data_IF_250092357068
#
_entry.id   IF_250092357068
#
_cell.length_a   1.000
_cell.length_b   1.000
_cell.length_c   1.000
_cell.angle_alpha   90.00
_cell.angle_beta   90.00
_cell.angle_gamma   90.00
#
_symmetry.space_group_name_H-M   'P 1'
#
loop_
_entity.id
_entity.type
_entity.pdbx_description
1 polymer ?
#
# COMPACT_ATOMS: atom_id res chain seq x y z
N UNK A 1 5.24 6.55 46.16
CA UNK A 1 5.95 5.45 45.12
C UNK A 1 4.81 5.49 43.91
N UNK A 2 4.92 6.27 43.10
CA UNK A 2 4.25 6.60 42.14
C UNK A 2 4.17 5.62 40.42
N UNK A 3 3.36 4.61 40.14
CA UNK A 3 3.46 3.89 39.36
C UNK A 3 3.94 4.21 38.09
N UNK A 4 4.73 3.48 36.99
CA UNK A 4 5.39 3.46 35.82
C UNK A 4 4.91 2.59 34.79
N UNK A 5 4.07 3.10 34.21
CA UNK A 5 3.33 1.83 33.16
C UNK A 5 4.43 2.42 32.58
N UNK A 6 4.49 0.71 31.84
CA UNK A 6 5.59 0.20 30.74
C UNK A 6 4.93 0.65 29.19
N UNK A 7 5.55 1.32 28.32
CA UNK A 7 5.10 1.53 26.88
C UNK A 7 5.62 0.60 26.17
N UNK A 8 4.65 -0.05 25.32
CA UNK A 8 5.49 -1.30 24.37
C UNK A 8 5.95 -0.64 23.22
N UNK A 9 6.77 -0.68 22.57
CA UNK A 9 7.58 0.29 21.58
C UNK A 9 7.28 -1.20 20.19
N UNK A 10 6.30 -0.44 19.06
CA UNK A 10 6.84 -1.62 17.70
C UNK A 10 7.38 -0.30 16.09
N UNK A 11 8.54 -1.22 15.96
CA UNK A 11 8.87 -1.13 14.17
C UNK A 11 7.50 -2.38 13.65
N UNK A 12 6.83 -1.35 12.52
CA UNK A 12 5.52 -2.50 11.84
C UNK A 12 6.09 -3.68 10.99
N UNK A 13 6.32 -4.47 11.55
CA UNK A 13 7.19 -5.74 11.09
C UNK A 13 5.67 -6.10 10.17
N UNK A 14 5.31 -6.28 9.19
CA UNK A 14 4.64 -6.53 8.38
C UNK A 14 5.07 -8.10 8.00
N UNK A 15 4.24 -9.34 8.42
CA UNK A 15 4.44 -10.68 7.75
C UNK A 15 3.14 -10.51 6.34
N UNK A 16 4.11 -10.31 5.65
CA UNK A 16 3.46 -10.62 4.12
C UNK A 16 3.90 -12.24 3.92
N UNK A 17 3.04 -13.47 3.39
CA UNK A 17 3.53 -14.31 2.97
C UNK A 17 4.48 -14.89 2.77
N UNK A 18 5.49 -14.34 2.55
CA UNK A 18 7.27 -15.19 2.23
C UNK A 18 7.47 -13.92 2.19
N UNK A 19 7.96 -12.78 3.49
CA UNK A 19 8.57 -12.02 3.65
C UNK A 19 8.01 -11.01 4.70
N UNK A 20 9.04 -10.91 5.94
CA UNK A 20 9.21 -9.76 6.95
C UNK A 20 9.72 -8.36 6.06
N UNK A 21 8.61 -7.23 6.34
CA UNK A 21 8.71 -5.59 5.84
C UNK A 21 8.86 -5.15 6.91
N UNK A 22 9.97 -4.67 7.21
CA UNK A 22 10.54 -3.24 7.90
C UNK A 22 9.85 -1.78 7.28
N UNK A 23 8.86 -1.72 7.78
CA UNK A 23 8.35 -0.24 7.83
C UNK A 23 8.84 1.23 8.41
N UNK A 24 9.63 1.97 7.75
CA UNK A 24 9.89 3.25 8.03
C UNK A 24 8.89 4.21 8.21
N UNK A 25 7.42 4.18 8.54
CA UNK A 25 6.64 5.48 8.31
C UNK A 25 6.29 5.45 10.12
N UNK A 26 6.57 6.85 10.25
CA UNK A 26 5.78 7.24 11.34
C UNK A 26 4.06 7.59 11.53
N UNK A 27 3.38 7.07 12.69
CA UNK A 27 3.26 7.51 13.65
C UNK A 27 2.38 6.32 14.40
N UNK A 28 2.35 6.44 16.12
CA UNK A 28 1.96 5.19 16.52
C UNK A 28 0.38 5.19 16.45
N UNK A 29 0.00 3.96 16.17
CA UNK A 29 -1.45 3.76 15.99
C UNK A 29 -1.81 2.91 17.37
N UNK A 30 -2.86 3.04 18.43
CA UNK A 30 -3.04 2.31 19.43
C UNK A 30 -4.31 1.48 18.49
N UNK A 31 -4.07 0.36 18.53
CA UNK A 31 -4.34 -0.75 19.28
C UNK A 31 -3.88 -2.41 17.87
N UNK A 32 -4.03 -3.77 18.70
CA UNK A 32 -3.62 -5.22 18.17
C UNK A 32 -2.31 -5.46 17.53
N UNK A 33 -1.04 -5.44 19.13
CA UNK A 33 -0.01 -6.32 18.86
C UNK A 33 -0.62 -7.42 19.98
N UNK A 34 -0.59 -9.03 19.36
CA UNK A 34 -0.62 -10.39 20.07
C UNK A 34 0.90 -10.25 20.21
N UNK A 35 1.42 -10.48 21.62
CA UNK A 35 2.67 -10.08 22.38
C UNK A 35 4.16 -11.40 21.34
N UNK A 36 5.04 -11.37 20.65
CA UNK A 36 5.97 -11.75 20.70
C UNK A 36 7.00 -11.32 21.62
N UNK A 37 7.87 -12.07 22.58
CA UNK A 37 9.04 -11.95 23.33
C UNK A 37 10.48 -11.87 22.76
N UNK A 38 10.78 -11.12 21.95
CA UNK A 38 11.90 -10.72 21.40
C UNK A 38 12.34 -9.60 22.28
N UNK A 39 11.58 -8.56 23.04
CA UNK A 39 11.98 -7.28 23.72
C UNK A 39 12.94 -7.48 25.02
N UNK A 40 13.22 -9.05 25.57
CA UNK A 40 13.54 -8.98 26.78
C UNK A 40 15.01 -8.69 26.94
N UNK A 41 15.65 -8.68 26.09
CA UNK A 41 17.12 -9.34 26.11
C UNK A 41 18.24 -8.26 26.22
N UNK A 42 18.05 -6.83 26.01
CA UNK A 42 19.16 -5.25 25.84
C UNK A 42 18.06 -4.35 26.68
N UNK A 43 18.07 -4.21 27.68
CA UNK A 43 17.50 -3.01 28.50
C UNK A 43 18.56 -1.37 27.78
N UNK A 44 19.88 -1.64 27.16
CA UNK A 44 20.84 -0.72 27.02
C UNK A 44 20.81 0.31 25.91
N UNK A 45 19.67 -0.36 24.91
CA UNK A 45 19.51 0.68 23.55
C UNK A 45 18.92 1.69 23.68
N UNK A 46 18.00 1.95 24.76
CA UNK A 46 16.90 2.63 24.93
C UNK A 46 17.08 3.87 25.95
N UNK A 47 17.62 5.14 25.64
CA UNK A 47 17.11 6.04 26.49
C UNK A 47 16.21 7.31 26.37
N UNK A 48 15.88 7.68 27.48
CA UNK A 48 14.29 7.78 27.12
C UNK A 48 14.02 9.60 26.75
N UNK A 49 13.10 8.95 25.36
CA UNK A 49 12.36 10.35 24.69
C UNK A 49 12.05 9.34 23.62
N UNK A 50 10.51 10.51 23.39
CA UNK A 50 9.52 9.99 22.56
C UNK A 50 9.98 9.58 20.97
N UNK A 51 9.90 8.38 20.46
CA UNK A 51 9.09 7.97 19.21
C UNK A 51 10.40 7.59 18.58
N UNK A 52 11.55 6.80 18.46
CA UNK A 52 12.59 6.53 17.58
C UNK A 52 12.08 5.17 16.79
N UNK A 53 10.88 5.66 15.45
CA UNK A 53 10.49 5.02 14.67
C UNK A 53 9.99 5.38 13.85
N UNK A 54 10.29 4.21 12.79
CA UNK A 54 9.48 5.42 11.63
C UNK A 54 10.67 5.87 10.40
N UNK A 55 10.85 7.09 9.72
CA UNK A 55 11.54 7.56 8.81
C UNK A 55 12.48 8.33 9.73
N UNK A 56 12.36 8.92 11.48
CA UNK A 56 13.20 9.37 11.88
C UNK A 56 14.73 8.05 12.17
N UNK A 57 15.00 6.59 11.54
CA UNK A 57 15.68 5.80 11.89
C UNK A 57 16.57 5.91 11.23
N UNK A 58 16.65 6.73 10.00
CA UNK A 58 17.06 6.95 8.47
C UNK A 58 18.39 8.12 9.38
N UNK A 59 18.61 8.32 10.48
CA UNK A 59 19.56 9.55 10.81
C UNK A 59 20.64 8.08 11.64
N UNK A 60 20.36 6.62 11.50
CA UNK A 60 21.37 5.93 12.44
C UNK A 60 21.17 4.86 11.44
N UNK A 61 22.03 5.00 10.13
CA UNK A 61 21.65 3.70 9.60
C UNK A 61 22.58 2.32 10.15
N UNK A 62 23.25 1.99 11.33
CA UNK A 62 23.80 1.18 11.93
C UNK A 62 23.37 0.80 13.03
N UNK A 63 22.46 1.54 13.73
CA UNK A 63 20.90 1.13 14.17
C UNK A 63 19.69 -0.04 12.97
N UNK A 64 19.70 0.69 12.03
CA UNK A 64 18.49 -0.04 10.74
C UNK A 64 19.80 -1.17 10.92
N UNK A 65 20.37 -1.69 10.40
CA UNK A 65 21.49 -2.17 10.12
C UNK A 65 21.15 -3.67 11.29
N UNK A 66 21.40 -3.59 12.38
CA UNK A 66 21.49 -4.10 13.47
C UNK A 66 20.11 -4.69 14.49
N UNK A 67 19.03 -3.73 13.74
CA UNK A 67 17.70 -4.16 13.65
C UNK A 67 17.11 -5.30 12.62
N UNK A 68 17.91 -5.25 11.37
CA UNK A 68 17.71 -5.94 9.86
C UNK A 68 18.53 -7.43 10.38
N UNK A 69 19.39 -7.33 11.21
CA UNK A 69 20.70 -8.06 11.35
C UNK A 69 19.62 -9.19 12.38
N UNK A 70 19.45 -8.94 13.61
CA UNK A 70 18.36 -9.71 15.01
C UNK A 70 17.29 -10.17 14.10
N UNK A 71 16.97 -9.37 13.43
CA UNK A 71 15.36 -9.62 12.79
C UNK A 71 15.18 -11.17 11.95
N UNK A 72 16.28 -10.89 10.92
CA UNK A 72 17.14 -12.12 10.01
C UNK A 72 17.56 -13.21 11.08
N UNK A 73 18.09 -13.28 12.39
CA UNK A 73 18.50 -13.93 13.01
C UNK A 73 17.12 -15.29 13.44
N UNK A 74 16.04 -14.23 13.81
CA UNK A 74 14.70 -15.11 14.22
C UNK A 74 14.00 -15.12 13.47
N UNK A 75 14.25 -14.96 12.15
CA UNK A 75 13.36 -15.52 10.95
C UNK A 75 13.52 -16.17 9.70
N UNK A 76 12.97 -17.45 8.99
CA UNK A 76 13.36 -18.13 8.15
C UNK A 76 13.04 -17.45 6.63
N UNK A 77 12.11 -15.76 6.60
CA UNK A 77 11.70 -15.38 5.97
C UNK A 77 12.88 -14.20 5.42
N UNK A 78 12.96 -13.80 4.20
CA UNK A 78 13.71 -12.64 3.85
C UNK A 78 13.45 -11.44 4.04
N UNK A 79 14.17 -10.38 5.29
CA UNK A 79 13.77 -9.37 5.85
C UNK A 79 14.29 -8.55 4.88
N UNK A 80 12.89 -7.40 4.46
CA UNK A 80 13.13 -6.38 3.31
C UNK A 80 12.86 -4.84 4.38
N UNK A 81 13.54 -3.86 3.80
CA UNK A 81 13.25 -2.73 4.40
C UNK A 81 12.69 -1.62 3.76
N UNK A 82 11.84 -1.24 3.79
CA UNK A 82 11.34 -0.05 3.37
C UNK A 82 11.39 1.28 4.01
N UNK A 83 12.28 2.50 3.13
CA UNK A 83 12.38 3.50 3.45
C UNK A 83 12.16 5.15 2.33
N UNK A 84 12.62 5.80 3.08
CA UNK A 84 12.46 7.14 2.15
C UNK A 84 13.87 7.59 1.47
N UNK A 85 14.20 8.45 0.02
CA UNK A 85 15.32 9.21 0.07
C UNK A 85 16.42 9.87 0.92
N UNK A 86 15.73 10.07 1.64
CA UNK A 86 16.23 11.49 2.80
C UNK A 86 15.35 11.72 3.20
N UNK A 87 16.05 12.65 4.96
CA UNK A 87 15.27 13.05 5.90
C UNK A 87 15.17 14.48 5.82
N UNK A 88 14.68 15.60 6.09
CA UNK A 88 15.07 17.18 6.48
C UNK A 88 15.67 17.83 5.06
N UNK A 89 16.92 18.17 5.68
CA UNK A 89 17.73 18.34 4.57
C UNK A 89 19.20 17.11 4.65
N UNK A 90 18.68 16.35 5.04
CA UNK A 90 19.98 15.07 4.40
C UNK A 90 19.09 14.16 3.47
N UNK A 91 19.32 14.74 1.94
CA UNK A 91 18.93 14.05 1.16
C UNK A 91 19.80 13.95 -0.08
N UNK A 92 21.29 13.58 0.10
CA UNK A 92 22.24 14.24 -1.02
C UNK A 92 22.53 12.53 -1.91
N UNK A 93 22.63 12.02 -2.93
CA UNK A 93 23.02 10.97 -3.41
C UNK A 93 23.85 9.71 -2.42
N UNK A 94 24.99 10.55 -1.78
CA UNK A 94 25.94 10.02 -1.39
C UNK A 94 25.16 9.32 0.09
N UNK A 95 24.55 10.45 1.02
CA UNK A 95 23.82 9.94 2.13
C UNK A 95 22.73 8.60 1.76
N UNK A 96 21.94 8.54 0.65
CA UNK A 96 21.16 7.66 0.30
C UNK A 96 22.03 6.34 -0.11
N UNK A 97 23.36 6.47 -0.81
CA UNK A 97 24.61 5.25 -1.24
C UNK A 97 24.94 4.77 0.03
N UNK A 98 25.32 5.51 1.04
CA UNK A 98 25.98 4.97 2.57
C UNK A 98 24.79 4.83 4.00
N UNK A 99 23.52 4.71 3.01
CA UNK A 99 22.05 4.45 4.56
C UNK A 99 22.41 3.12 3.38
N UNK A 100 21.88 2.75 1.97
CA UNK A 100 21.47 1.48 1.49
C UNK A 100 22.80 0.63 1.80
N UNK A 101 24.27 0.91 1.62
CA UNK A 101 25.23 0.12 1.95
C UNK A 101 25.50 -0.19 3.22
N UNK A 102 25.27 0.22 4.55
CA UNK A 102 25.18 0.21 5.46
C UNK A 102 24.13 -0.63 5.89
N UNK A 103 22.96 -0.22 5.79
CA UNK A 103 21.60 -1.37 5.92
C UNK A 103 21.99 -2.89 5.07
N UNK A 104 22.12 -3.09 4.03
CA UNK A 104 22.56 -4.27 3.25
C UNK A 104 23.37 -5.26 3.81
N UNK A 105 24.98 -4.71 4.69
CA UNK A 105 25.59 -5.42 5.43
C UNK A 105 24.76 -5.81 6.50
N UNK A 106 23.39 -5.63 7.30
CA UNK A 106 22.77 -6.16 8.51
C UNK A 106 22.03 -7.35 7.51
N UNK A 107 22.06 -7.66 6.18
CA UNK A 107 21.71 -9.07 5.76
C UNK A 107 20.09 -8.30 4.97
N UNK A 108 19.84 -7.08 4.47
CA UNK A 108 18.69 -6.79 3.82
C UNK A 108 18.86 -7.02 2.52
N UNK A 109 18.66 -7.63 1.36
CA UNK A 109 18.55 -7.54 -0.03
C UNK A 109 17.74 -7.14 -0.88
N UNK A 110 16.59 -6.90 -0.28
CA UNK A 110 15.85 -5.48 -1.50
C UNK A 110 15.01 -4.90 -0.26
N UNK A 111 14.87 -3.61 -1.35
CA UNK A 111 14.35 -2.10 -0.42
C UNK A 111 13.26 -1.70 -1.98
N UNK A 112 12.65 -1.28 -0.45
CA UNK A 112 11.08 -0.45 -1.31
C UNK A 112 11.20 1.29 -1.03
N UNK A 113 11.83 1.76 -1.92
CA UNK A 113 11.89 3.35 -1.87
C UNK A 113 10.88 3.82 -2.17
N UNK A 114 10.35 4.70 -1.00
CA UNK A 114 9.77 5.75 -0.96
C UNK A 114 10.35 6.97 -1.83
N UNK A 115 10.18 7.66 -3.29
CA UNK A 115 10.58 8.48 -3.76
C UNK A 115 10.65 10.05 -3.69
N UNK A 116 10.11 10.16 -2.06
CA UNK A 116 10.00 11.56 -1.34
C UNK A 116 10.80 11.51 -0.08
N UNK A 117 11.55 12.61 0.66
CA UNK A 117 12.59 12.86 1.39
C UNK A 117 10.72 12.80 2.37
N UNK A 118 11.12 12.75 3.74
CA UNK A 118 10.58 12.95 4.82
C UNK A 118 10.75 14.33 5.58
N UNK A 119 9.89 14.95 5.47
CA UNK A 119 9.95 15.97 6.60
C UNK A 119 9.81 15.32 8.12
N UNK A 120 10.88 15.13 9.26
CA UNK A 120 10.42 15.09 10.12
C UNK A 120 10.17 15.85 11.39
N UNK A 121 10.41 17.69 11.19
CA UNK A 121 9.55 18.30 11.55
C UNK A 121 8.51 19.14 10.55
N UNK A 122 7.67 20.25 10.86
CA UNK A 122 7.03 21.34 10.84
C UNK A 122 6.09 20.80 9.46
N UNK A 123 5.90 19.54 9.13
CA UNK A 123 4.53 19.02 8.18
C UNK A 123 4.02 18.22 8.59
N UNK A 124 2.36 17.65 8.64
CA UNK A 124 1.58 16.67 9.07
C UNK A 124 1.98 15.89 8.31
N UNK A 125 1.17 14.29 8.24
CA UNK A 125 2.03 13.12 7.45
C UNK A 125 1.17 12.53 6.41
N UNK A 126 -0.15 13.72 5.99
CA UNK A 126 -0.34 13.75 4.91
C UNK A 126 0.49 15.02 3.74
N UNK A 127 0.74 15.73 4.25
CA UNK A 127 1.33 16.65 3.68
C UNK A 127 2.87 15.96 3.25
N UNK A 128 3.27 15.32 4.10
CA UNK A 128 4.67 14.64 3.66
C UNK A 128 4.73 13.48 2.56
N UNK A 129 3.48 13.36 2.37
CA UNK A 129 3.26 12.12 0.59
C UNK A 129 2.53 12.89 -0.45
N UNK A 130 2.81 14.48 -0.28
CA UNK A 130 2.47 15.08 -1.25
C UNK A 130 3.29 16.61 -1.40
N UNK A 131 3.84 17.08 -0.56
CA UNK A 131 4.91 18.11 -0.83
C UNK A 131 6.03 18.01 -1.20
N UNK A 132 7.00 17.25 -0.68
CA UNK A 132 8.75 17.18 -1.51
C UNK A 132 8.20 16.45 -2.32
N UNK A 133 8.76 16.88 -3.85
CA UNK A 133 8.56 16.39 -5.23
C UNK A 133 9.25 14.98 -5.02
N UNK A 134 8.42 13.99 -6.30
CA UNK A 134 9.38 12.92 -6.45
C UNK A 134 10.42 12.71 -7.12
N UNK A 135 11.34 11.85 -7.45
CA UNK A 135 12.82 12.01 -7.67
C UNK A 135 12.80 10.42 -7.91
N UNK A 136 12.19 9.75 -8.91
CA UNK A 136 12.43 8.52 -9.49
C UNK A 136 13.65 8.02 -9.81
N UNK A 137 14.36 8.96 -10.16
CA UNK A 137 15.72 8.88 -10.58
C UNK A 137 16.46 8.30 -9.28
N UNK A 138 16.84 9.07 -8.32
CA UNK A 138 17.59 8.32 -7.36
C UNK A 138 17.03 6.57 -6.84
N UNK A 139 15.95 5.93 -7.61
CA UNK A 139 15.73 5.11 -7.55
C UNK A 139 15.96 3.83 -8.40
N UNK A 140 16.61 4.64 -9.33
CA UNK A 140 17.13 3.90 -10.76
C UNK A 140 18.70 3.93 -10.45
N UNK A 141 19.22 5.20 -9.70
CA UNK A 141 20.54 5.50 -9.43
C UNK A 141 21.27 4.07 -8.46
N UNK A 142 19.96 3.83 -7.42
CA UNK A 142 20.07 2.53 -6.22
C UNK A 142 20.58 1.03 -7.48
N UNK A 143 19.61 0.98 -8.44
CA UNK A 143 19.64 -0.26 -9.34
C UNK A 143 20.97 0.00 -10.30
N UNK A 144 21.69 0.97 -10.14
CA UNK A 144 22.85 1.06 -11.33
C UNK A 144 24.20 0.91 -10.33
N UNK A 145 24.25 1.17 -8.92
CA UNK A 145 25.31 1.46 -7.42
C UNK A 145 24.82 0.02 -7.03
N UNK A 146 24.13 -1.19 -6.83
CA UNK A 146 24.05 -1.63 -6.31
C UNK A 146 23.19 -3.12 -7.17
N UNK A 147 23.85 -3.49 -8.24
CA UNK A 147 23.70 -4.56 -9.21
C UNK A 147 22.64 -6.15 -8.35
N UNK A 148 23.66 -5.70 -7.57
CA UNK A 148 23.24 -7.67 -6.33
C UNK A 148 22.05 -6.95 -5.86
N UNK A 149 21.40 -6.03 -5.17
CA UNK A 149 20.21 -5.84 -4.37
C UNK A 149 19.33 -5.53 -5.34
N UNK A 150 18.05 -5.44 -4.92
CA UNK A 150 17.03 -5.38 -5.62
C UNK A 150 16.34 -4.38 -4.60
N UNK A 151 15.57 -3.77 -5.91
CA UNK A 151 14.93 -2.17 -5.51
C UNK A 151 13.46 -2.92 -6.06
N UNK A 152 12.57 -2.07 -4.82
CA UNK A 152 10.97 -1.60 -5.35
C UNK A 152 10.96 0.00 -5.29
N UNK A 153 10.06 0.65 -6.49
CA UNK A 153 9.96 2.23 -6.03
C UNK A 153 8.24 2.35 -5.80
N UNK A 154 8.40 2.90 -4.80
CA UNK A 154 7.41 3.62 -4.30
C UNK A 154 6.99 5.06 -4.39
N UNK A 155 5.95 5.68 -4.11
CA UNK A 155 5.21 6.60 -4.52
C UNK A 155 4.69 7.53 -5.49
N UNK A 156 3.57 8.20 -6.20
CA UNK A 156 3.20 8.45 -7.15
C UNK A 156 2.23 7.73 -8.10
N UNK A 157 2.49 6.57 -8.07
CA UNK A 157 2.19 5.29 -8.99
C UNK A 157 0.56 5.37 -8.50
N UNK A 158 -0.17 5.62 -9.84
CA UNK A 158 -1.72 5.61 -9.54
C UNK A 158 -2.11 4.62 -10.67
N UNK A 159 -1.87 3.94 -11.08
CA UNK A 159 -2.25 2.38 -12.25
C UNK A 159 -1.55 1.40 -12.26
N UNK A 160 -1.79 0.18 -13.26
CA UNK A 160 -1.18 -0.96 -13.63
C UNK A 160 -0.65 -0.46 -14.56
N UNK A 161 -0.73 0.62 -15.24
CA UNK A 161 0.11 0.63 -16.55
C UNK A 161 1.74 1.74 -16.44
N UNK A 162 1.07 2.53 -15.33
CA UNK A 162 2.38 3.03 -14.66
C UNK A 162 3.25 2.63 -13.86
N UNK A 163 2.63 1.64 -13.62
CA UNK A 163 3.74 0.07 -13.02
C UNK A 163 4.77 -0.57 -13.90
N UNK A 164 4.04 -0.74 -14.89
CA UNK A 164 4.40 -1.36 -15.94
C UNK A 164 5.82 -0.07 -16.61
N UNK A 165 5.39 1.19 -16.68
CA UNK A 165 6.09 1.70 -17.47
C UNK A 165 7.28 2.25 -16.56
N UNK A 166 6.80 2.10 -15.62
CA UNK A 166 8.32 2.70 -14.42
C UNK A 166 9.04 1.41 -14.44
N UNK A 167 8.91 -0.19 -14.28
CA UNK A 167 9.79 -1.18 -14.45
C UNK A 167 10.53 -1.49 -15.60
N UNK A 168 9.91 -1.02 -17.11
CA UNK A 168 10.26 -0.91 -18.04
C UNK A 168 10.94 0.15 -18.03
N UNK A 169 11.27 0.88 -17.45
CA UNK A 169 12.00 2.42 -17.38
C UNK A 169 11.77 3.44 -18.58
N UNK A 170 10.27 3.25 -19.02
CA UNK A 170 9.41 4.09 -19.72
C UNK A 170 9.36 5.30 -18.94
N UNK A 171 10.37 6.16 -18.31
CA UNK A 171 9.56 7.03 -17.40
C UNK A 171 11.25 8.02 -17.97
N UNK A 172 10.47 9.74 -17.83
CA UNK A 172 11.89 10.68 -17.55
C UNK A 172 11.17 12.05 -16.65
N UNK A 173 12.06 12.82 -16.39
CA UNK A 173 11.98 13.89 -16.04
C UNK A 173 12.15 15.17 -16.55
N UNK A 174 12.51 14.43 -17.95
CA UNK A 174 13.09 15.85 -19.01
C UNK A 174 14.52 15.67 -19.23
N UNK A 175 15.60 14.92 -18.36
CA UNK A 175 16.58 15.26 -18.05
C UNK A 175 17.37 14.45 -19.00
N UNK A 176 19.30 14.74 -19.77
CA UNK A 176 19.45 13.96 -20.75
C UNK A 176 20.64 13.13 -19.97
N UNK A 177 20.43 13.55 -18.51
CA UNK A 177 21.15 12.76 -17.47
C UNK A 177 20.61 11.15 -16.96
N UNK A 178 19.21 11.94 -16.60
CA UNK A 178 18.15 10.47 -16.62
C UNK A 178 18.11 9.83 -17.44
N UNK A 179 17.71 10.14 -18.69
CA UNK A 179 17.71 9.49 -19.97
C UNK A 179 18.81 8.62 -20.01
N UNK A 180 19.77 8.85 -19.84
CA UNK A 180 21.23 8.62 -19.81
C UNK A 180 21.25 7.10 -18.77
N UNK A 181 20.68 7.57 -17.48
CA UNK A 181 20.97 6.60 -15.99
C UNK A 181 19.71 5.24 -17.09
N UNK A 182 18.52 5.78 -17.00
CA UNK A 182 17.85 4.44 -17.25
C UNK A 182 17.64 3.81 -18.96
N UNK A 183 18.20 4.35 -19.56
CA UNK A 183 18.98 3.17 -20.82
C UNK A 183 20.38 2.33 -20.35
N UNK A 184 20.84 2.99 -19.04
CA UNK A 184 22.09 1.94 -19.16
C UNK A 184 21.24 0.73 -18.20
N UNK A 185 20.17 1.30 -16.68
CA UNK A 185 19.96 0.53 -16.25
C UNK A 185 18.98 -0.29 -16.62
N UNK A 186 18.45 0.09 -18.02
CA UNK A 186 17.19 -1.35 -18.46
C UNK A 186 17.90 -2.36 -19.81
N UNK A 187 19.34 -1.71 -20.55
CA UNK A 187 20.16 -2.13 -21.19
C UNK A 187 21.37 -3.17 -20.63
N UNK A 188 22.19 -2.44 -19.88
CA UNK A 188 22.82 -3.33 -19.11
C UNK A 188 22.45 -4.84 -18.63
N UNK A 189 23.00 -5.79 -18.97
CA UNK A 189 22.85 -7.08 -18.25
C UNK A 189 23.07 -7.49 -17.51
N UNK A 190 24.14 -6.60 -16.75
CA UNK A 190 25.37 -6.57 -15.34
C UNK A 190 23.99 -5.82 -14.06
N UNK A 191 23.04 -4.91 -14.56
CA UNK A 191 22.39 -4.27 -13.61
C UNK A 191 21.24 -5.21 -13.45
N UNK A 192 20.49 -4.95 -12.52
CA UNK A 192 19.34 -5.38 -12.25
C UNK A 192 18.45 -4.32 -12.30
N UNK A 193 17.47 -4.05 -13.05
CA UNK A 193 16.26 -3.21 -13.14
C UNK A 193 15.44 -3.15 -11.82
N UNK A 194 14.06 -2.16 -12.08
CA UNK A 194 13.61 -2.05 -10.77
C UNK A 194 12.72 -4.01 -10.81
N UNK A 195 12.75 -4.56 -9.48
CA UNK A 195 12.08 -5.36 -9.22
C UNK A 195 10.60 -5.59 -9.27
N UNK A 196 9.98 -4.84 -8.74
CA UNK A 196 8.76 -3.88 -9.41
C UNK A 196 8.28 -2.89 -8.69
N UNK A 197 7.23 -2.40 -7.86
CA UNK A 197 6.85 -0.84 -7.66
C UNK A 197 5.66 -1.21 -6.72
N UNK A 198 5.07 -0.30 -5.79
CA UNK A 198 4.28 -0.84 -4.53
C UNK A 198 3.24 0.93 -4.62
N UNK A 199 2.14 -0.03 -5.08
CA UNK A 199 0.97 1.32 -5.27
C UNK A 199 0.39 1.39 -3.72
N UNK A 200 -0.19 2.31 -3.00
CA UNK A 200 -0.62 2.80 -2.11
C UNK A 200 -1.45 3.53 -2.34
N UNK A 201 -2.19 4.64 -1.92
CA UNK A 201 -2.98 5.14 -1.96
C UNK A 201 -4.31 5.43 -3.04
N UNK A 202 -3.70 5.28 -4.33
CA UNK A 202 -4.34 4.65 -5.17
C UNK A 202 -5.56 3.30 -5.35
N UNK A 203 -4.68 2.37 -4.97
CA UNK A 203 -5.50 0.95 -4.51
C UNK A 203 -6.56 0.91 -3.42
N UNK A 204 -5.93 1.76 -2.56
CA UNK A 204 -6.77 1.84 -1.49
C UNK A 204 -8.28 3.07 -1.64
N UNK A 205 -7.74 4.06 -2.59
CA UNK A 205 -8.66 4.66 -2.73
C UNK A 205 -9.66 4.53 -4.09
N UNK A 206 -9.56 3.40 -4.77
CA UNK A 206 -10.05 2.60 -5.66
C UNK A 206 -9.16 1.01 -5.71
N UNK A 207 -10.23 0.18 -5.27
CA UNK A 207 -9.07 -1.17 -5.62
C UNK A 207 -9.22 -1.74 -6.62
N UNK A 208 -10.38 -1.33 -7.49
CA UNK A 208 -10.28 -1.43 -8.94
C UNK A 208 -8.87 -1.76 -10.10
N UNK A 209 -9.02 -0.56 -9.48
CA UNK A 209 -7.52 0.39 -10.11
C UNK A 209 -6.18 -1.22 -10.29
N UNK A 210 -6.04 -1.88 -9.33
CA UNK A 210 -5.56 -3.40 -9.99
C UNK A 210 -6.24 -4.44 -10.76
N UNK A 211 -7.70 -4.44 -11.17
CA UNK A 211 -8.05 -5.28 -11.99
C UNK A 211 -7.07 -6.29 -12.93
N UNK A 212 -6.51 -5.39 -13.36
CA UNK A 212 -5.26 -5.71 -14.65
C UNK A 212 -3.91 -6.06 -14.56
N UNK A 213 -3.57 -6.56 -13.30
CA UNK A 213 -2.35 -6.62 -12.58
C UNK A 213 -1.93 -7.95 -13.08
N UNK A 214 -2.84 -8.61 -12.58
CA UNK A 214 -2.53 -10.32 -13.13
C UNK A 214 -2.34 -10.93 -15.10
N UNK A 215 -3.19 -10.09 -15.84
CA UNK A 215 -2.96 -10.48 -17.08
C UNK A 215 -1.72 -9.15 -17.54
N UNK A 216 -1.63 -8.02 -17.25
CA UNK A 216 -1.00 -6.74 -17.55
C UNK A 216 0.09 -6.71 -17.47
N UNK A 217 0.59 -6.97 -15.79
CA UNK A 217 1.78 -7.16 -15.26
C UNK A 217 2.70 -8.49 -15.04
N UNK A 218 1.59 -9.55 -14.62
CA UNK A 218 2.08 -10.84 -14.45
C UNK A 218 1.85 -11.81 -15.75
N UNK A 219 1.09 -11.26 -16.76
CA UNK A 219 0.91 -12.36 -18.51
C UNK A 219 0.36 -13.43 -17.70
N UNK A 220 -0.48 -13.38 -17.02
CA UNK A 220 -1.56 -14.48 -16.85
C UNK A 220 -2.62 -14.82 -17.63
N UNK A 221 -2.86 -15.80 -18.21
CA UNK A 221 -4.09 -15.95 -19.47
C UNK A 221 -6.04 -15.18 -19.30
N UNK A 222 -5.44 -15.03 -17.66
CA UNK A 222 -7.26 -14.18 -17.06
C UNK A 222 -6.68 -14.16 -15.59
N UNK A 223 -7.61 -13.16 -15.55
CA UNK A 223 -7.37 -12.57 -14.13
C UNK A 223 -9.00 -13.57 -12.97
N UNK A 224 -8.96 -13.87 -11.96
CA UNK A 224 -9.78 -14.78 -11.56
C UNK A 224 -10.96 -14.77 -11.58
N UNK A 225 -11.67 -15.86 -11.23
CA UNK A 225 -13.35 -15.47 -11.21
C UNK A 225 -13.63 -14.65 -10.14
N UNK A 226 -13.06 -14.15 -9.47
CA UNK A 226 -13.09 -13.28 -8.06
C UNK A 226 -12.90 -12.15 -8.16
N UNK A 227 -12.63 -11.74 -9.47
CA UNK A 227 -12.34 -10.35 -10.18
C UNK A 227 -12.85 -10.00 -11.72
N UNK A 228 -13.97 -10.35 -11.87
CA UNK A 228 -14.35 -10.18 -13.07
C UNK A 228 -15.14 -9.08 -13.52
N UNK A 229 -16.37 -8.66 -12.12
CA UNK A 229 -16.60 -7.71 -11.66
C UNK A 229 -16.96 -6.84 -10.53
N UNK A 230 -17.02 -5.92 -10.53
CA UNK A 230 -17.69 -5.60 -9.26
C UNK A 230 -18.16 -5.97 -8.02
N UNK A 231 -19.30 -6.87 -8.84
CA UNK A 231 -20.50 -7.88 -8.12
C UNK A 231 -19.08 -9.09 -7.74
N UNK A 232 -18.37 -9.42 -8.51
CA UNK A 232 -17.70 -10.81 -8.16
C UNK A 232 -16.67 -10.68 -7.18
N UNK A 233 -16.14 -9.14 -6.94
CA UNK A 233 -15.12 -8.77 -5.85
C UNK A 233 -15.73 -8.60 -4.44
N UNK A 234 -16.99 -7.79 -4.85
CA UNK A 234 -17.77 -7.65 -3.36
C UNK A 234 -18.63 -8.87 -3.42
N UNK A 235 -18.61 -10.20 -3.86
CA UNK A 235 -19.32 -11.37 -3.57
C UNK A 235 -18.38 -12.11 -2.97
N UNK A 236 -16.74 -12.26 -3.07
CA UNK A 236 -16.01 -12.74 -2.83
C UNK A 236 -15.57 -12.26 -1.69
N UNK A 237 -15.22 -11.27 -1.11
CA UNK A 237 -15.22 -10.42 -0.34
C UNK A 237 -16.07 -10.69 1.22
N UNK A 238 -17.35 -10.63 0.71
CA UNK A 238 -18.63 -10.97 1.64
C UNK A 238 -18.54 -12.46 1.95
N UNK A 239 -17.86 -13.36 1.29
CA UNK A 239 -18.19 -14.55 1.48
C UNK A 239 -16.46 -14.66 2.99
N UNK A 240 -15.26 -14.10 2.42
CA UNK A 240 -14.00 -14.02 2.87
C UNK A 240 -14.71 -13.20 4.73
N UNK A 241 -15.31 -11.96 4.69
CA UNK A 241 -16.34 -11.46 6.07
C UNK A 241 -16.89 -12.51 6.56
N UNK A 242 -17.77 -13.28 5.94
CA UNK A 242 -18.79 -14.40 6.54
C UNK A 242 -17.63 -15.32 7.25
N UNK A 243 -16.58 -15.70 6.61
CA UNK A 243 -15.74 -16.59 7.47
C UNK A 243 -14.58 -16.19 8.62
N UNK A 244 -14.37 -14.73 8.36
CA UNK A 244 -13.38 -14.48 9.30
C UNK A 244 -14.11 -13.63 10.61
N UNK A 245 -15.27 -13.41 10.50
CA UNK A 245 -16.16 -12.78 11.58
C UNK A 245 -17.54 -12.90 11.43
N UNK A 246 -18.21 -14.08 11.55
CA UNK A 246 -19.82 -14.24 11.21
C UNK A 246 -20.59 -13.41 11.97
N UNK A 247 -20.27 -13.86 13.43
CA UNK A 247 -20.90 -13.51 14.32
C UNK A 247 -20.85 -12.12 15.32
N UNK A 248 -20.29 -11.25 14.26
CA UNK A 248 -19.51 -9.64 14.90
C UNK A 248 -18.76 -9.55 16.10
N UNK A 249 -17.68 -10.22 16.19
CA UNK A 249 -16.72 -9.94 17.21
C UNK A 249 -15.91 -9.04 17.18
N UNK A 250 -16.05 -8.47 15.80
CA UNK A 250 -14.73 -7.48 15.42
C UNK A 250 -15.62 -6.18 15.18
N UNK A 251 -14.38 -5.08 15.22
CA UNK A 251 -15.08 -3.90 14.74
C UNK A 251 -15.51 -4.05 12.98
N UNK A 252 -16.59 -3.32 12.50
CA UNK A 252 -17.12 -3.40 11.08
C UNK A 252 -16.14 -2.75 10.49
N UNK A 253 -15.49 -1.15 10.85
CA UNK A 253 -14.94 -0.56 10.32
C UNK A 253 -13.77 -0.67 9.39
N UNK A 254 -12.89 -1.43 10.49
CA UNK A 254 -10.98 -2.32 9.36
C UNK A 254 -11.44 -3.31 8.59
N UNK A 255 -12.82 -4.27 8.86
CA UNK A 255 -13.54 -4.82 7.93
C UNK A 255 -14.10 -4.39 6.76
N UNK A 256 -14.43 -3.29 6.78
CA UNK A 256 -15.67 -2.83 5.52
C UNK A 256 -14.54 -1.46 4.90
N UNK A 257 -13.61 -1.02 5.40
CA UNK A 257 -12.80 -0.13 4.85
C UNK A 257 -12.21 -0.06 3.77
N UNK A 258 -11.80 -1.30 2.96
CA UNK A 258 -10.96 -2.09 1.83
C UNK A 258 -12.09 -2.11 0.52
N UNK A 259 -13.32 -2.07 1.00
CA UNK A 259 -14.34 -2.24 -0.23
C UNK A 259 -14.89 -0.59 -0.66
N UNK A 260 -14.75 -0.05 0.28
CA UNK A 260 -15.70 1.57 0.28
C UNK A 260 -15.14 2.10 -0.81
N UNK A 261 -14.08 1.97 -1.79
CA UNK A 261 -13.33 2.65 -3.19
C UNK A 261 -13.70 1.41 -4.06
N UNK A 262 -14.45 0.65 -3.92
CA UNK A 262 -14.70 -0.61 -5.15
C UNK A 262 -15.59 -0.07 -6.30
N UNK A 263 -16.50 0.90 -6.30
CA UNK A 263 -17.51 1.72 -6.92
C UNK A 263 -16.72 2.81 -7.45
N UNK A 264 -15.00 3.33 -7.11
CA UNK A 264 -14.39 4.70 -7.65
C UNK A 264 -15.13 5.30 -8.73
N UNK A 265 -15.56 6.21 -9.06
CA UNK A 265 -15.71 6.59 -10.51
C UNK A 265 -16.81 5.98 -11.21
N UNK A 266 -17.84 5.51 -10.60
CA UNK A 266 -19.05 4.23 -11.12
C UNK A 266 -19.97 5.27 -10.66
N UNK A 267 -21.41 4.99 -11.64
CA UNK A 267 -22.46 5.33 -10.78
C UNK A 267 -22.62 4.65 -9.83
N UNK A 268 -23.79 4.62 -8.83
CA UNK A 268 -24.20 4.08 -7.68
C UNK A 268 -22.89 4.35 -6.33
N UNK A 269 -21.56 4.81 -6.92
CA UNK A 269 -20.36 5.16 -5.86
C UNK A 269 -20.84 5.64 -5.04
N UNK A 270 -21.73 6.82 -4.73
CA UNK A 270 -21.90 8.02 -3.51
C UNK A 270 -23.37 7.01 -2.70
N UNK A 271 -23.99 6.43 -3.29
CA UNK A 271 -24.89 5.60 -2.44
C UNK A 271 -24.11 4.23 -2.06
N UNK A 272 -23.67 3.77 -2.72
CA UNK A 272 -22.56 2.50 -2.11
C UNK A 272 -22.05 3.36 -0.45
N UNK A 273 -21.30 4.26 -0.83
CA UNK A 273 -20.28 4.71 -0.10
C UNK A 273 -21.14 5.44 1.14
N UNK A 274 -21.94 5.64 1.22
CA UNK A 274 -23.10 6.38 2.31
C UNK A 274 -23.58 5.54 2.75
N UNK A 275 -24.27 4.40 2.53
CA UNK A 275 -25.07 2.70 3.08
C UNK A 275 -23.85 2.47 4.03
N UNK A 276 -22.37 2.10 3.43
CA UNK A 276 -21.50 1.57 4.17
C UNK A 276 -21.14 2.84 5.46
N UNK A 277 -21.01 3.88 4.74
CA UNK A 277 -20.63 4.45 5.97
C UNK A 277 -21.64 5.29 6.87
N UNK A 278 -23.10 5.29 6.59
CA UNK A 278 -24.05 5.26 7.81
C UNK A 278 -24.06 4.34 8.79
N UNK A 279 -24.16 2.63 8.32
CA UNK A 279 -23.53 1.75 9.06
C UNK A 279 -22.96 1.29 9.72
N UNK A 280 -21.56 1.77 9.31
CA UNK A 280 -20.58 2.11 9.82
C UNK A 280 -20.50 2.85 11.18
N UNK A 281 -21.52 3.98 11.27
CA UNK A 281 -21.12 4.84 12.25
C UNK A 281 -22.48 4.57 13.53
N UNK A 282 -23.32 3.89 12.54
CA UNK A 282 -24.58 3.60 13.96
C UNK A 282 -24.02 2.34 14.39
N UNK A 283 -23.91 2.57 15.77
CA UNK A 283 -23.42 1.38 17.01
C UNK A 283 -24.16 0.12 17.16
N UNK A 284 -25.62 0.73 16.59
CA UNK A 284 -27.01 -0.05 16.83
C UNK A 284 -27.46 -1.13 15.96
N UNK A 285 -27.14 -1.72 15.18
CA UNK A 285 -27.59 -2.19 14.27
C UNK A 285 -27.35 -3.83 14.66
N UNK A 286 -26.42 -4.14 15.38
CA UNK A 286 -26.26 -5.66 15.43
C UNK A 286 -25.32 -6.74 14.26
N UNK A 287 -25.67 -5.83 12.83
CA UNK A 287 -25.28 -6.75 11.95
C UNK A 287 -24.17 -6.89 11.59
N UNK A 288 -23.35 -8.26 11.28
CA UNK A 288 -22.07 -8.38 10.86
C UNK A 288 -21.83 -7.95 9.52
N UNK A 289 -20.45 -7.72 9.26
CA UNK A 289 -19.45 -6.55 8.26
C UNK A 289 -20.25 -7.43 6.85
N UNK A 290 -20.70 -8.75 6.85
CA UNK A 290 -21.00 -9.31 5.43
C UNK A 290 -22.53 -9.32 5.19
N UNK A 291 -23.20 -8.78 5.84
CA UNK A 291 -24.49 -8.38 5.89
C UNK A 291 -24.44 -6.95 5.51
N UNK A 292 -23.69 -6.19 6.14
CA UNK A 292 -23.77 -4.73 5.89
C UNK A 292 -23.24 -4.58 4.31
N UNK A 293 -22.26 -5.18 3.83
CA UNK A 293 -21.49 -5.17 2.64
C UNK A 293 -22.85 -5.72 1.41
N UNK A 294 -23.67 -6.94 1.84
CA UNK A 294 -24.57 -7.43 0.83
C UNK A 294 -25.89 -6.65 1.27
N UNK A 295 -26.35 -5.74 1.90
CA UNK A 295 -27.24 -4.89 1.76
C UNK A 295 -26.40 -3.42 1.17
N UNK A 296 -25.69 -3.00 1.26
CA UNK A 296 -25.14 -1.91 0.29
C UNK A 296 -25.22 -2.06 -0.98
N UNK A 297 -24.73 -3.44 -1.27
CA UNK A 297 -25.06 -4.42 -2.83
C UNK A 297 -26.34 -3.86 -3.33
N UNK A 298 -26.87 -4.72 -2.72
CA UNK A 298 -28.51 -4.54 -2.98
C UNK A 298 -29.43 -3.18 -2.97
N UNK A 299 -28.48 -2.45 -2.33
CA UNK A 299 -29.10 -0.92 -2.87
C UNK A 299 -28.69 -0.56 -3.79
N UNK A 300 -27.54 -0.80 -4.38
CA UNK A 300 -26.66 -0.61 -5.89
C UNK A 300 -27.87 -0.99 -6.47
N UNK A 301 -28.08 -1.95 -6.86
CA UNK A 301 -28.63 -2.91 -7.79
C UNK A 301 -30.40 -2.26 -7.78
N UNK A 302 -30.42 -2.00 -6.58
CA UNK A 302 -31.74 -1.34 -7.03
C UNK A 302 -32.00 -0.14 -7.12
N UNK A 303 -31.07 0.70 -7.11
CA UNK A 303 -31.08 2.42 -7.69
C UNK A 303 -30.37 2.71 -9.06
N UNK A 304 -29.47 1.39 -9.62
CA UNK A 304 -28.41 1.48 -10.31
C UNK A 304 -28.05 -0.14 -11.05
N UNK A 305 -29.35 -0.28 -11.86
CA UNK A 305 -29.14 -1.93 -11.89
C UNK A 305 -27.61 -2.14 -13.17
N UNK A 306 -27.33 -3.64 -12.93
CA UNK A 306 -26.24 -4.10 -13.71
C UNK A 306 -24.93 -3.13 -13.62
N UNK A 307 -24.76 -2.24 -12.17
CA UNK A 307 -23.51 -1.23 -12.46
C UNK A 307 -22.60 -2.44 -11.58
N UNK A 308 -22.73 -3.53 -10.92
CA UNK A 308 -21.75 -3.88 -10.08
C UNK A 308 -21.29 -5.22 -11.28
N UNK A 309 -22.37 -5.28 -12.40
CA UNK A 309 -21.84 -6.69 -13.40
C UNK A 309 -20.56 -6.15 -14.47
N UNK A 310 -20.72 -4.95 -14.80
CA UNK A 310 -19.78 -4.10 -15.58
C UNK A 310 -18.54 -4.44 -15.27
N UNK A 311 -17.70 -5.18 -16.63
CA UNK A 311 -15.80 -5.25 -16.29
C UNK A 311 -15.50 -4.20 -15.71
N UNK A 312 -14.47 -4.57 -14.92
CA UNK A 312 -13.62 -4.12 -13.44
C UNK A 312 -12.35 -3.36 -14.81
N UNK A 313 -12.22 -3.29 -16.42
CA UNK A 313 -11.55 -2.39 -16.88
C UNK A 313 -12.55 -0.93 -17.58
N UNK A 314 -13.51 -1.27 -17.30
CA UNK A 314 -14.30 0.32 -18.05
C UNK A 314 -14.27 1.02 -17.53
N UNK A 315 -13.88 2.39 -18.62
CA UNK A 315 -13.76 3.64 -18.20
C UNK A 315 -13.94 3.99 -16.55
N UNK A 316 -13.83 5.00 -16.11
CA UNK A 316 -14.45 5.39 -15.00
C UNK A 316 -14.69 6.61 -15.07
N UNK A 317 -15.82 7.44 -14.88
CA UNK A 317 -16.82 8.45 -14.70
C UNK A 317 -17.82 8.24 -16.13
N UNK A 318 -17.81 7.14 -16.40
CA UNK A 318 -19.13 6.48 -17.13
C UNK A 318 -20.33 7.37 -16.73
N UNK A 319 -21.63 7.79 -17.69
CA UNK A 319 -22.87 8.26 -16.87
C UNK A 319 -23.48 6.44 -17.12
N UNK A 320 -24.11 6.58 -16.36
CA UNK A 320 -25.37 5.45 -16.05
C UNK A 320 -25.87 4.85 -17.87
N UNK A 321 -26.21 5.90 -18.32
CA UNK A 321 -26.94 5.60 -19.51
C UNK A 321 -25.90 6.03 -20.88
N UNK A 322 -24.37 5.66 -20.41
CA UNK A 322 -23.45 5.10 -21.09
C UNK A 322 -23.28 3.85 -21.13
N UNK A 323 -23.23 2.75 -19.78
CA UNK A 323 -23.31 1.88 -19.45
C UNK A 323 -23.41 0.67 -20.60
N UNK A 324 -22.39 -0.44 -21.09
CA UNK A 324 -23.02 -1.54 -21.71
C UNK A 324 -24.01 -2.25 -20.66
N UNK A 325 -25.05 -1.92 -20.86
CA UNK A 325 -26.14 -2.90 -20.20
C UNK A 325 -26.58 -3.80 -20.25
N UNK A 326 -27.28 -5.40 -20.16
CA UNK A 326 -28.40 -5.88 -20.67
C UNK A 326 -29.46 -5.26 -20.84
N UNK A 327 -30.03 -5.52 -21.54
CA UNK A 327 -31.85 -5.14 -21.78
C UNK A 327 -32.59 -5.33 -20.80
N UNK A 328 -32.14 -6.22 -19.75
CA UNK A 328 -32.63 -6.23 -18.55
C UNK A 328 -32.70 -5.14 -17.73
N UNK A 329 -31.61 -4.41 -17.34
CA UNK A 329 -31.48 -3.06 -16.68
C UNK A 329 -31.71 -1.75 -16.88
N UNK A 330 -33.13 -1.13 -17.35
CA UNK A 330 -34.02 -0.17 -17.47
C UNK A 330 -33.65 0.63 -15.52
N UNK A 331 -33.34 1.88 -16.10
CA UNK A 331 -33.38 2.76 -14.61
C UNK A 331 -34.73 2.61 -14.46
N UNK A 332 -35.07 2.14 -12.68
CA UNK A 332 -36.38 2.56 -12.19
C UNK A 332 -36.67 4.38 -12.75
N UNK A 333 -37.93 4.09 -13.12
CA UNK A 333 -38.33 5.55 -14.00
C UNK A 333 -38.14 6.62 -12.80
N UNK A 334 -37.46 7.83 -12.79
CA UNK A 334 -37.48 9.25 -11.98
C UNK A 334 -38.96 9.20 -12.14
N UNK A 335 -39.94 9.26 -11.05
CA UNK A 335 -41.24 9.90 -11.14
C UNK A 335 -40.48 11.42 -10.74
N UNK A 336 -41.02 12.60 -11.49
CA UNK A 336 -40.96 13.98 -11.65
C UNK A 336 -41.21 13.99 -9.84
#
# INVERSE_FOLDING_TARGET
MSDVRAVEWSARVRFFRREVELHFFGQPSRSLTRSYKLWSVYPRFLGPAAGCFGAALMKDAALVRDIVHRIGREVQIPVTVKTRIGYDHCESHQFLHDFIQTVSAGGCRHFIIHARKAWLKGVDPKKNRSVPPLMYERVYYLCDQFPDLDFSLNGGVKSVKDAIDLVAGNWSDGTAETDALLRRVTKDKSIKPLKGVMIGRAAAADPCVLAGVDTEFYGLSSSPPSATSRRSVLHAYGQYLKRCDPDREKSVFPLLKPVVGVLSGMPGHRLFRFTLDRIMREKSHGMPAHAILQHAVSTVDESYPGVLDCDLGLPKECRYDKLPLSDTAEMPGTGI
#
